data_IF_427267940452
#
_entry.id   IF_427267940452
#
_cell.length_a   1.000
_cell.length_b   1.000
_cell.length_c   1.000
_cell.angle_alpha   90.00
_cell.angle_beta   90.00
_cell.angle_gamma   90.00
#
_symmetry.space_group_name_H-M   'P 1'
#
loop_
_entity.id
_entity.type
_entity.pdbx_description
1 polymer ?
#
# COMPACT_ATOMS: atom_id res chain seq x y z
N UNK A 1 -5.98 -27.24 17.55
CA UNK A 1 -5.72 -25.83 16.73
C UNK A 1 -7.47 -26.40 16.49
N UNK A 2 -7.92 -24.53 16.44
CA UNK A 2 -9.60 -24.87 16.88
C UNK A 2 -10.52 -24.67 15.22
N UNK A 3 -11.42 -25.02 15.06
CA UNK A 3 -12.16 -25.25 13.91
C UNK A 3 -13.04 -23.71 14.29
N UNK A 4 -13.29 -22.96 13.07
CA UNK A 4 -13.81 -22.13 13.02
C UNK A 4 -15.26 -21.87 12.79
N UNK A 5 -15.68 -20.34 13.74
CA UNK A 5 -16.94 -20.79 13.62
C UNK A 5 -17.58 -20.33 12.25
N UNK A 6 -18.86 -20.58 11.71
CA UNK A 6 -19.92 -20.09 11.01
C UNK A 6 -19.65 -18.84 10.23
N UNK A 7 -19.34 -18.03 11.19
CA UNK A 7 -19.07 -16.47 10.77
C UNK A 7 -17.66 -16.21 10.90
N UNK A 8 -16.46 -16.76 11.53
CA UNK A 8 -15.08 -16.79 10.98
C UNK A 8 -15.02 -17.28 9.79
N UNK A 9 -15.22 -18.64 9.07
CA UNK A 9 -15.28 -18.93 7.83
C UNK A 9 -15.88 -18.19 6.85
N UNK A 10 -17.05 -17.75 7.22
CA UNK A 10 -17.96 -17.55 5.92
C UNK A 10 -16.85 -15.84 5.92
N UNK A 11 -16.17 -15.07 6.63
CA UNK A 11 -15.54 -13.86 6.49
C UNK A 11 -14.03 -14.36 5.45
N UNK A 12 -13.47 -15.56 5.96
CA UNK A 12 -12.44 -15.77 5.50
C UNK A 12 -12.74 -16.14 3.66
N UNK A 13 -13.79 -16.83 3.97
CA UNK A 13 -14.25 -17.49 2.27
C UNK A 13 -14.91 -16.26 1.45
N UNK A 14 -15.49 -15.18 1.90
CA UNK A 14 -15.96 -14.24 1.26
C UNK A 14 -14.90 -13.29 0.45
N UNK A 15 -13.63 -13.10 2.24
CA UNK A 15 -12.48 -12.60 1.09
C UNK A 15 -12.01 -12.49 -0.01
N UNK A 16 -11.94 -14.22 -0.16
CA UNK A 16 -10.90 -15.22 -1.24
C UNK A 16 -12.01 -14.87 -2.49
N UNK A 17 -13.48 -14.93 -2.23
CA UNK A 17 -14.39 -14.79 -3.18
C UNK A 17 -14.06 -13.67 -3.80
N UNK A 18 -13.97 -12.51 -3.07
CA UNK A 18 -13.95 -11.38 -2.95
C UNK A 18 -12.13 -10.70 -3.92
N UNK A 19 -11.66 -11.36 -3.63
CA UNK A 19 -10.20 -11.74 -4.07
C UNK A 19 -9.99 -11.82 -5.63
N UNK A 20 -10.73 -13.11 -5.83
CA UNK A 20 -10.98 -13.62 -7.24
C UNK A 20 -11.99 -12.62 -8.25
N UNK A 21 -12.54 -12.21 -7.76
CA UNK A 21 -13.72 -11.27 -8.29
C UNK A 21 -12.97 -9.78 -9.02
N UNK A 22 -12.02 -9.73 -7.77
CA UNK A 22 -11.55 -8.88 -8.41
C UNK A 22 -10.02 -8.84 -9.11
N UNK A 23 -9.44 -9.67 -9.66
CA UNK A 23 -8.69 -10.56 -10.14
C UNK A 23 -7.48 -10.29 -9.79
N UNK A 24 -7.35 -10.22 -7.82
CA UNK A 24 -6.09 -10.79 -7.24
C UNK A 24 -5.50 -12.31 -7.07
N UNK A 25 -6.21 -12.77 -7.91
CA UNK A 25 -6.24 -14.52 -7.33
C UNK A 25 -7.05 -15.12 -9.01
N UNK A 26 -6.14 -16.41 -8.98
CA UNK A 26 -7.21 -16.80 -10.01
C UNK A 26 -8.46 -18.11 -9.03
N UNK A 27 -9.04 -18.59 -9.88
CA UNK A 27 -10.09 -19.48 -9.56
C UNK A 27 -9.23 -20.80 -9.31
N UNK A 28 -7.98 -21.09 -9.98
CA UNK A 28 -7.41 -22.00 -8.98
C UNK A 28 -7.00 -21.98 -8.13
N UNK A 29 -6.46 -20.65 -7.39
CA UNK A 29 -6.24 -20.61 -6.62
C UNK A 29 -7.16 -20.41 -5.30
N UNK A 30 -8.28 -20.75 -5.38
CA UNK A 30 -8.86 -20.11 -4.65
C UNK A 30 -9.46 -21.18 -3.32
N UNK A 31 -9.41 -22.54 -3.54
CA UNK A 31 -8.73 -23.44 -2.39
C UNK A 31 -7.72 -23.21 -1.38
N UNK A 32 -6.83 -23.11 -2.25
CA UNK A 32 -5.33 -22.75 -1.88
C UNK A 32 -5.19 -21.57 -0.68
N UNK A 33 -5.59 -20.13 -0.72
CA UNK A 33 -6.13 -19.00 -0.57
C UNK A 33 -7.24 -19.81 1.09
N UNK A 34 -7.85 -19.69 0.51
CA UNK A 34 -8.80 -19.97 1.48
C UNK A 34 -7.81 -21.28 2.67
N UNK A 35 -7.79 -22.43 2.55
CA UNK A 35 -6.45 -22.84 3.12
C UNK A 35 -5.73 -22.03 3.87
N UNK A 36 -4.72 -21.53 3.31
CA UNK A 36 -3.82 -20.62 3.72
C UNK A 36 -4.44 -19.64 4.82
N UNK A 37 -5.53 -18.46 4.77
CA UNK A 37 -5.81 -17.66 5.49
C UNK A 37 -6.38 -18.79 6.86
N UNK A 38 -6.71 -19.96 6.55
CA UNK A 38 -7.45 -20.78 8.05
C UNK A 38 -5.96 -21.22 8.60
N UNK A 39 -4.54 -21.46 8.27
CA UNK A 39 -3.66 -22.23 8.48
C UNK A 39 -2.99 -20.36 9.52
N UNK A 40 -3.10 -19.11 8.54
CA UNK A 40 -2.72 -17.84 9.04
C UNK A 40 -3.19 -17.82 10.41
N UNK A 41 -4.45 -17.97 10.31
CA UNK A 41 -5.73 -17.82 12.10
C UNK A 41 -5.51 -18.51 12.79
N UNK A 42 -4.37 -19.80 12.45
CA UNK A 42 -4.71 -21.34 13.33
C UNK A 42 -6.21 -21.91 13.33
N UNK A 43 -6.61 -21.90 12.50
CA UNK A 43 -8.06 -23.01 11.92
C UNK A 43 -7.60 -24.39 11.58
N UNK A 44 -7.91 -25.56 11.77
CA UNK A 44 -8.09 -26.76 10.91
C UNK A 44 -8.78 -26.62 10.15
N UNK A 45 -10.03 -26.14 10.24
CA UNK A 45 -11.16 -26.26 9.26
C UNK A 45 -12.23 -24.86 9.79
N UNK A 46 -13.32 -24.71 9.48
CA UNK A 46 -13.95 -25.95 8.35
C UNK A 46 -13.98 -26.67 6.66
N UNK A 47 -14.49 -27.10 6.20
CA UNK A 47 -14.18 -26.83 4.93
C UNK A 47 -15.20 -25.67 3.74
N UNK A 48 -14.77 -25.33 3.16
CA UNK A 48 -15.01 -24.42 2.11
C UNK A 48 -16.47 -24.87 1.69
N UNK A 49 -17.74 -23.04 1.62
CA UNK A 49 -18.87 -23.96 0.93
C UNK A 49 -18.82 -24.12 -0.27
N UNK A 50 -19.45 -24.66 -1.58
CA UNK A 50 -19.14 -24.71 -2.49
C UNK A 50 -20.49 -25.00 -3.27
N UNK A 51 -20.43 -24.33 -4.65
CA UNK A 51 -19.42 -23.94 -5.19
C UNK A 51 -19.33 -22.26 -5.47
N UNK A 52 -17.88 -21.71 -5.51
CA UNK A 52 -17.54 -20.42 -4.93
C UNK A 52 -18.33 -19.04 -5.46
N UNK A 53 -18.73 -19.42 -6.66
CA UNK A 53 -19.74 -18.78 -7.34
C UNK A 53 -21.04 -18.44 -6.52
N UNK A 54 -21.94 -19.55 -5.69
CA UNK A 54 -22.77 -18.91 -4.56
C UNK A 54 -22.30 -17.52 -3.91
N UNK A 55 -21.02 -17.62 -3.33
CA UNK A 55 -20.85 -16.83 -2.23
C UNK A 55 -21.08 -15.40 -2.35
N UNK A 56 -22.09 -15.00 -1.42
CA UNK A 56 -22.97 -13.58 -1.65
C UNK A 56 -21.83 -12.43 -1.19
N UNK A 57 -21.31 -11.45 -1.78
CA UNK A 57 -20.76 -10.35 -1.61
C UNK A 57 -21.50 -9.05 -1.88
N UNK A 58 -22.59 -8.74 -2.07
CA UNK A 58 -23.91 -8.20 -2.18
C UNK A 58 -23.02 -7.19 -0.71
N UNK A 59 -22.82 -7.48 0.39
CA UNK A 59 -22.88 -6.67 1.54
C UNK A 59 -21.38 -6.78 2.11
N UNK A 60 -20.74 -7.38 1.41
CA UNK A 60 -19.16 -7.15 1.63
C UNK A 60 -18.45 -5.81 1.56
N UNK A 61 -17.80 -5.60 3.11
CA UNK A 61 -16.78 -4.47 3.11
C UNK A 61 -15.51 -5.73 3.26
N UNK A 62 -14.49 -4.96 2.82
CA UNK A 62 -12.99 -4.96 2.64
C UNK A 62 -12.40 -4.30 4.12
N UNK A 63 -13.04 -3.58 4.20
CA UNK A 63 -12.20 -2.79 5.39
C UNK A 63 -12.92 -3.99 7.00
N UNK A 64 -13.77 -3.57 6.70
CA UNK A 64 -14.73 -4.26 8.29
C UNK A 64 -14.69 -5.85 8.12
N UNK A 65 -14.38 -6.40 7.10
CA UNK A 65 -13.48 -7.89 7.12
C UNK A 65 -12.21 -8.07 7.42
N UNK A 66 -11.22 -7.14 7.05
CA UNK A 66 -10.03 -7.49 7.18
C UNK A 66 -10.03 -6.85 8.86
N UNK A 67 -10.91 -5.97 9.05
CA UNK A 67 -10.91 -5.60 10.74
C UNK A 67 -11.32 -6.66 11.88
N UNK A 68 -12.21 -7.60 11.26
CA UNK A 68 -12.71 -8.73 11.94
C UNK A 68 -11.29 -10.10 12.02
N UNK A 69 -11.01 -9.91 10.55
CA UNK A 69 -9.90 -11.21 10.61
C UNK A 69 -8.39 -10.57 12.10
N UNK A 70 -8.31 -9.25 11.58
CA UNK A 70 -7.34 -8.81 12.72
C UNK A 70 -7.37 -8.99 14.12
N UNK A 71 -8.71 -8.87 14.36
CA UNK A 71 -9.53 -8.80 15.72
C UNK A 71 -9.18 -10.17 16.30
N UNK A 72 -9.67 -11.14 15.63
CA UNK A 72 -9.51 -12.47 15.55
C UNK A 72 -7.88 -13.17 15.67
N UNK A 73 -6.69 -12.64 15.10
CA UNK A 73 -5.51 -12.62 15.12
C UNK A 73 -5.22 -12.43 16.45
N UNK A 74 -5.36 -11.02 16.94
CA UNK A 74 -5.24 -10.87 18.06
C UNK A 74 -6.21 -11.55 19.21
N UNK A 75 -7.18 -12.28 19.10
CA UNK A 75 -7.60 -13.05 19.89
C UNK A 75 -7.01 -14.27 20.18
N UNK A 76 -6.69 -14.85 19.10
CA UNK A 76 -5.61 -16.07 19.22
C UNK A 76 -4.01 -15.77 18.91
N UNK A 77 -4.00 -14.40 19.48
CA UNK A 77 -2.09 -14.40 19.91
C UNK A 77 -1.61 -14.33 19.02
N UNK A 78 -2.14 -14.13 17.96
CA UNK A 78 -1.37 -14.07 16.69
C UNK A 78 -0.84 -12.66 16.04
N UNK A 79 -1.33 -11.78 16.34
CA UNK A 79 -1.07 -10.44 16.46
C UNK A 79 -0.90 -9.39 17.53
N UNK A 80 0.12 -8.48 17.92
CA UNK A 80 -0.15 -7.60 18.85
C UNK A 80 -1.80 -7.11 19.30
N UNK A 81 -1.62 -6.93 20.54
CA UNK A 81 -3.47 -6.22 20.49
C UNK A 81 -2.79 -4.85 20.47
N UNK A 82 -2.46 -4.25 19.23
CA UNK A 82 -2.38 -2.54 19.16
C UNK A 82 -2.64 -2.06 17.91
N UNK A 83 -3.21 -1.00 17.23
CA UNK A 83 -3.52 -0.63 15.90
C UNK A 83 -2.16 -1.48 14.93
N UNK A 84 -1.18 -0.73 15.21
CA UNK A 84 0.32 -1.46 14.29
C UNK A 84 -0.07 -2.67 14.10
N UNK A 85 -1.00 -3.74 15.20
CA UNK A 85 -0.72 -4.74 15.01
C UNK A 85 -1.42 -5.26 14.32
N UNK A 86 -2.33 -5.13 14.37
CA UNK A 86 -4.34 -5.03 13.73
C UNK A 86 -3.75 -4.70 12.00
N UNK A 87 -3.37 -3.81 12.02
CA UNK A 87 -2.83 -3.39 10.56
C UNK A 87 -2.08 -4.01 9.88
N UNK A 88 -0.67 -4.19 10.59
CA UNK A 88 0.40 -5.51 9.95
C UNK A 88 -0.63 -6.45 9.85
N UNK A 89 -1.28 -7.29 10.81
CA UNK A 89 -2.56 -8.63 9.92
C UNK A 89 -3.14 -8.63 9.18
N UNK A 90 -3.63 -7.41 9.01
CA UNK A 90 -4.81 -6.83 7.91
C UNK A 90 -3.52 -6.79 6.39
N UNK A 91 -2.70 -5.88 6.39
CA UNK A 91 -1.68 -6.42 5.02
C UNK A 91 -1.01 -7.59 5.02
N UNK A 92 -0.86 -8.25 5.82
CA UNK A 92 -0.34 -9.74 5.13
C UNK A 92 -1.04 -10.43 5.09
N UNK A 93 -2.31 -10.23 5.35
CA UNK A 93 -3.44 -11.05 4.46
C UNK A 93 -3.56 -11.05 3.20
N UNK A 94 -3.93 -9.50 3.29
CA UNK A 94 -3.85 -8.91 2.03
C UNK A 94 -2.35 -9.53 1.19
N UNK A 95 -1.63 -9.33 1.41
CA UNK A 95 -0.68 -9.54 0.77
C UNK A 95 0.03 -11.51 0.22
N UNK A 96 -1.29 -12.18 1.18
CA UNK A 96 -1.14 -13.76 0.97
C UNK A 96 -2.22 -13.55 -0.49
N UNK A 97 -3.21 -12.30 -0.80
CA UNK A 97 -4.11 -12.74 -1.75
C UNK A 97 -3.82 -11.92 -3.00
N UNK A 98 -2.38 -11.76 -3.53
CA UNK A 98 -2.24 -10.69 -4.28
C UNK A 98 -0.99 -11.09 -4.89
N UNK A 99 -1.66 -11.08 -6.44
CA UNK A 99 -0.48 -11.31 -7.36
C UNK A 99 1.57 -11.10 -6.92
N UNK A 100 2.28 -11.86 -7.20
CA UNK A 100 3.53 -11.64 -7.06
C UNK A 100 4.23 -10.31 -7.41
N UNK A 101 5.43 -9.79 -7.05
CA UNK A 101 5.54 -8.69 -8.02
C UNK A 101 6.13 -9.09 -9.31
N UNK A 102 6.19 -10.15 -9.58
CA UNK A 102 6.85 -10.45 -11.11
C UNK A 102 5.78 -10.45 -12.13
N UNK A 103 4.56 -10.89 -11.78
CA UNK A 103 3.14 -11.22 -12.17
C UNK A 103 2.64 -9.71 -12.82
N UNK A 104 2.52 -8.31 -11.70
CA UNK A 104 2.28 -7.52 -11.56
C UNK A 104 2.82 -6.58 -12.25
N UNK A 105 4.39 -7.02 -12.49
CA UNK A 105 4.98 -6.18 -13.39
C UNK A 105 4.67 -6.42 -14.71
N UNK A 106 4.88 -7.93 -15.04
CA UNK A 106 4.53 -8.30 -16.31
C UNK A 106 3.25 -8.41 -17.05
N UNK A 107 2.40 -7.81 -16.18
CA UNK A 107 1.11 -7.51 -16.71
C UNK A 107 0.71 -5.98 -17.18
N UNK A 108 1.25 -5.35 -16.03
CA UNK A 108 1.65 -3.62 -15.90
C UNK A 108 1.99 -3.52 -17.80
N UNK A 109 3.28 -4.05 -18.14
CA UNK A 109 4.24 -3.90 -19.01
C UNK A 109 3.61 -4.08 -20.31
N UNK A 110 3.09 -5.70 -20.43
CA UNK A 110 2.09 -6.10 -21.25
C UNK A 110 0.76 -5.15 -21.42
N UNK A 111 -0.14 -4.53 -20.78
CA UNK A 111 -0.97 -3.27 -20.72
C UNK A 111 -0.28 -1.99 -21.50
N UNK A 112 1.16 -1.81 -20.74
CA UNK A 112 1.25 -0.68 -21.06
C UNK A 112 1.93 -0.26 -22.75
N UNK A 113 2.16 -2.03 -23.37
CA UNK A 113 2.68 -2.16 -24.63
C UNK A 113 1.55 -2.30 -25.89
N UNK A 114 0.75 -2.87 -25.23
CA UNK A 114 -0.84 -3.01 -25.86
C UNK A 114 -1.77 -2.18 -26.09
N UNK A 115 -1.95 -1.37 -25.21
CA UNK A 115 -3.00 -0.64 -24.53
C UNK A 115 -2.59 0.89 -24.68
N UNK A 116 -1.43 0.95 -24.29
CA UNK A 116 -0.62 2.51 -23.72
C UNK A 116 -0.80 2.49 -22.07
N UNK A 117 0.25 3.81 -21.69
CA UNK A 117 -0.06 4.20 -20.40
C UNK A 117 -0.83 4.31 -19.75
N UNK A 118 -2.27 4.81 -20.05
CA UNK A 118 -3.18 4.88 -19.44
C UNK A 118 -3.35 3.83 -19.08
N UNK A 119 -4.23 3.04 -19.67
CA UNK A 119 -4.72 1.58 -19.34
C UNK A 119 -3.85 0.50 -18.61
N UNK A 120 -1.97 0.75 -18.34
CA UNK A 120 -1.69 -0.18 -17.66
C UNK A 120 -1.89 0.55 -15.95
N UNK A 121 -1.45 1.89 -16.01
CA UNK A 121 -1.49 3.06 -14.89
C UNK A 121 -3.57 2.43 -13.92
N UNK A 122 -4.07 2.81 -14.86
CA UNK A 122 -5.88 2.65 -14.68
C UNK A 122 -6.17 1.48 -13.49
N UNK A 123 -5.23 0.13 -14.41
CA UNK A 123 -5.46 -1.19 -13.64
C UNK A 123 -4.58 -1.59 -12.49
N UNK A 124 -3.32 -0.69 -12.81
CA UNK A 124 -2.35 -0.91 -11.31
C UNK A 124 -3.06 0.45 -10.09
N UNK A 125 -3.82 0.93 -10.42
CA UNK A 125 -4.34 1.60 -9.42
C UNK A 125 -5.67 1.22 -8.91
N UNK A 126 -6.18 0.56 -9.92
CA UNK A 126 -7.56 -0.17 -9.31
C UNK A 126 -7.01 -1.78 -8.87
N UNK A 127 -5.88 -2.64 -8.87
CA UNK A 127 -5.49 -3.25 -8.37
C UNK A 127 -4.73 -2.62 -6.49
N UNK A 128 -4.00 -1.80 -6.56
CA UNK A 128 -3.94 -1.49 -5.37
C UNK A 128 -4.73 -0.61 -4.43
N UNK A 129 -5.90 -0.20 -4.92
CA UNK A 129 -6.87 0.42 -4.58
C UNK A 129 -7.60 -1.23 -3.81
N UNK A 130 -7.85 -2.51 -3.98
CA UNK A 130 -8.87 -3.94 -4.23
C UNK A 130 -7.52 -4.49 -3.23
N UNK A 131 -6.23 -4.25 -2.96
CA UNK A 131 -5.86 -4.70 -2.11
C UNK A 131 -5.64 -3.97 -0.65
N UNK A 132 -6.14 -3.08 -0.56
CA UNK A 132 -6.41 -2.49 0.73
C UNK A 132 -4.74 -1.57 0.72
N UNK A 133 -4.38 -1.22 -0.01
CA UNK A 133 -3.03 -0.08 -0.15
C UNK A 133 -3.41 1.08 -0.15
N UNK A 134 -3.87 1.30 -1.18
CA UNK A 134 -4.76 2.60 -1.44
C UNK A 134 -6.14 2.49 -0.87
N UNK A 135 -5.95 2.86 0.11
CA UNK A 135 -7.53 2.61 1.03
C UNK A 135 -8.07 4.04 0.57
N UNK A 136 -9.19 3.65 -0.38
CA UNK A 136 -10.39 4.53 -0.55
C UNK A 136 -11.38 5.18 -0.07
N UNK A 137 -11.54 4.36 1.08
CA UNK A 137 -12.41 4.76 2.79
C UNK A 137 -11.86 5.67 3.39
N UNK A 138 -10.60 6.06 3.55
CA UNK A 138 -9.49 6.43 4.11
C UNK A 138 -9.93 7.66 3.65
N UNK A 139 -9.50 7.70 2.62
CA UNK A 139 -9.29 9.41 1.44
C UNK A 139 -10.47 9.87 1.18
N UNK A 140 -11.88 9.30 1.31
CA UNK A 140 -13.08 9.78 0.94
C UNK A 140 -13.36 10.47 2.28
N UNK A 141 -12.95 10.08 3.07
CA UNK A 141 -12.93 11.12 4.75
C UNK A 141 -12.26 12.72 4.64
N UNK A 142 -11.12 12.52 3.80
CA UNK A 142 -10.55 14.11 2.99
C UNK A 142 -11.42 15.24 3.33
N UNK A 143 -11.20 16.32 3.87
CA UNK A 143 -12.16 17.35 3.60
C UNK A 143 -11.79 18.34 2.50
N UNK A 144 -12.21 18.10 1.71
CA UNK A 144 -11.91 19.09 0.77
C UNK A 144 -12.67 20.67 0.31
N UNK A 145 -11.98 22.00 0.55
CA UNK A 145 -13.08 22.52 0.21
C UNK A 145 -12.29 23.34 -1.16
N UNK A 146 -13.01 24.57 -1.89
CA UNK A 146 -12.30 25.48 -2.51
C UNK A 146 -13.13 26.74 -2.07
N UNK A 147 -12.08 27.70 -2.59
CA UNK A 147 -12.31 29.18 -2.37
C UNK A 147 -12.12 30.12 -3.74
N UNK A 148 -12.78 30.94 -4.24
CA UNK A 148 -12.19 31.85 -4.84
C UNK A 148 -11.35 32.79 -4.64
N UNK A 149 -10.00 33.02 -4.67
CA UNK A 149 -9.68 33.99 -4.66
C UNK A 149 -9.41 35.52 -6.37
N UNK A 150 -8.34 36.31 -5.93
CA UNK A 150 -7.45 37.33 -6.57
C UNK A 150 -6.58 36.18 -7.90
N UNK A 151 -6.55 35.22 -7.14
CA UNK A 151 -5.67 34.91 -7.82
C UNK A 151 -5.64 32.96 -8.49
N UNK A 152 -6.45 32.99 -8.65
CA UNK A 152 -7.72 31.76 -8.96
C UNK A 152 -8.29 30.99 -7.69
N UNK A 153 -8.44 29.91 -8.10
CA UNK A 153 -9.29 28.81 -7.21
C UNK A 153 -7.94 28.69 -6.29
N UNK A 154 -8.36 28.75 -4.51
CA UNK A 154 -7.69 28.37 -3.65
C UNK A 154 -8.29 26.62 -3.20
N UNK A 155 -7.58 25.78 -3.26
CA UNK A 155 -7.93 24.54 -3.02
C UNK A 155 -7.69 23.92 -1.56
N UNK A 156 -7.73 23.91 -0.26
CA UNK A 156 -7.84 23.18 0.66
C UNK A 156 -8.04 21.51 0.98
N UNK A 157 -7.53 21.24 1.66
CA UNK A 157 -7.64 19.09 1.57
C UNK A 157 -7.06 19.32 3.06
N UNK A 158 -7.98 19.17 3.74
CA UNK A 158 -7.54 17.93 5.18
C UNK A 158 -7.42 16.37 5.03
N UNK A 159 -5.96 16.26 5.07
CA UNK A 159 -6.02 14.89 4.77
C UNK A 159 -6.22 13.76 5.92
N UNK A 160 -7.18 13.30 6.21
CA UNK A 160 -7.81 12.01 7.34
C UNK A 160 -7.01 10.93 7.02
N UNK A 161 -6.88 10.08 6.33
CA UNK A 161 -6.26 9.31 5.80
C UNK A 161 -4.83 8.69 6.46
N UNK A 162 -4.18 9.88 6.54
CA UNK A 162 -2.99 9.49 6.96
C UNK A 162 -3.41 9.35 8.70
N UNK A 163 -2.72 8.03 9.62
CA UNK A 163 -3.69 7.85 10.66
C UNK A 163 -2.74 9.02 11.81
N UNK A 164 -3.30 9.37 12.94
CA UNK A 164 -2.87 9.55 13.68
C UNK A 164 -2.14 8.62 14.37
N UNK A 165 -0.70 9.21 15.54
CA UNK A 165 0.06 8.27 15.99
C UNK A 165 -0.24 7.46 17.52
N UNK A 166 -0.84 6.76 17.45
CA UNK A 166 -1.18 6.62 19.16
C UNK A 166 -0.52 6.85 20.04
N UNK A 167 -0.30 7.95 21.55
CA UNK A 167 0.48 8.28 22.17
C UNK A 167 1.40 6.94 22.98
N UNK A 168 0.59 6.04 23.23
CA UNK A 168 1.45 5.29 23.49
C UNK A 168 2.40 4.50 22.43
N UNK A 169 2.22 4.12 20.90
CA UNK A 169 3.93 4.41 20.09
C UNK A 169 4.62 5.84 20.37
N UNK A 170 3.80 6.58 20.33
CA UNK A 170 5.25 7.44 20.76
C UNK A 170 5.79 7.46 22.34
N UNK A 171 5.38 6.87 23.10
CA UNK A 171 5.99 6.81 24.74
C UNK A 171 7.19 5.56 24.44
N UNK A 172 6.63 4.41 23.87
CA UNK A 172 7.52 3.32 23.18
C UNK A 172 8.56 3.51 22.57
N UNK A 173 8.41 4.49 21.21
CA UNK A 173 9.46 4.99 20.55
C UNK A 173 10.54 5.45 20.91
N UNK A 174 10.22 6.61 22.06
CA UNK A 174 11.41 7.21 22.98
C UNK A 174 11.85 6.01 24.22
N UNK A 175 11.42 5.41 24.29
CA UNK A 175 12.14 4.39 25.02
C UNK A 175 12.90 3.33 24.82
N UNK A 176 12.53 2.69 23.73
CA UNK A 176 13.24 2.17 22.23
C UNK A 176 15.14 2.39 22.49
N UNK A 177 15.78 1.76 22.80
CA UNK A 177 16.98 2.05 22.60
C UNK A 177 17.31 1.51 20.97
N UNK A 178 17.47 3.14 20.32
CA UNK A 178 18.00 3.30 19.18
C UNK A 178 19.52 2.52 18.70
N UNK A 179 19.31 0.84 18.54
CA UNK A 179 21.08 0.16 18.30
C UNK A 179 21.28 0.99 17.08
N UNK A 180 22.70 0.86 17.42
CA UNK A 180 23.69 1.47 15.93
C UNK A 180 23.56 0.36 14.61
N UNK A 181 22.06 -0.68 14.70
CA UNK A 181 22.44 -1.99 13.77
C UNK A 181 22.24 -0.66 12.23
N UNK A 182 22.36 -1.37 11.17
CA UNK A 182 21.39 -1.09 9.85
C UNK A 182 19.65 -1.64 10.00
N UNK A 183 19.19 -0.42 9.58
CA UNK A 183 17.62 -0.69 9.92
C UNK A 183 17.21 -1.02 8.46
N UNK A 184 16.82 -1.97 8.41
CA UNK A 184 16.27 -2.38 7.21
C UNK A 184 14.21 -2.68 6.87
N UNK A 185 13.45 -2.07 6.23
CA UNK A 185 14.38 -1.32 5.17
C UNK A 185 14.86 -0.25 5.91
N UNK A 186 15.45 0.66 5.01
CA UNK A 186 16.43 1.61 5.55
C UNK A 186 15.32 3.33 5.55
N UNK A 187 14.33 2.98 5.09
CA UNK A 187 13.42 4.30 4.84
C UNK A 187 11.97 3.45 4.16
N UNK A 188 11.38 4.73 4.13
CA UNK A 188 9.58 4.28 4.35
C UNK A 188 9.36 4.22 2.81
N UNK A 189 10.03 4.68 1.96
CA UNK A 189 10.25 4.78 0.38
C UNK A 189 11.64 3.45 -0.25
N UNK A 190 12.25 3.13 -0.05
CA UNK A 190 13.09 2.02 -0.33
C UNK A 190 11.96 0.88 -0.52
N UNK A 191 13.05 0.17 -2.25
CA UNK A 191 11.75 -0.97 -2.93
C UNK A 191 12.07 -2.14 -2.01
N UNK A 192 12.85 -1.75 -1.12
CA UNK A 192 12.96 -3.45 -0.01
C UNK A 192 11.40 -3.64 0.74
N UNK A 193 10.92 -2.07 0.47
CA UNK A 193 9.30 -2.21 1.81
C UNK A 193 8.43 -2.95 0.59
N UNK A 194 8.80 -3.71 -0.31
CA UNK A 194 7.66 -4.46 -1.15
C UNK A 194 7.59 -6.32 -0.47
N UNK A 195 6.64 -6.13 0.12
CA UNK A 195 6.39 -7.57 0.63
C UNK A 195 6.90 -7.27 2.27
N UNK A 196 7.14 -6.39 2.90
CA UNK A 196 7.82 -6.23 4.69
C UNK A 196 6.66 -6.44 5.46
N UNK A 197 7.08 -7.03 6.37
CA UNK A 197 6.06 -7.18 7.28
C UNK A 197 5.65 -6.20 8.58
N UNK A 198 7.04 -5.20 8.13
CA UNK A 198 6.55 -4.24 9.57
C UNK A 198 7.18 -4.85 10.39
N UNK A 199 7.71 -3.56 11.82
CA UNK A 199 8.04 -3.85 12.99
C UNK A 199 7.37 -3.00 13.77
N UNK A 200 7.35 -3.33 15.04
CA UNK A 200 6.13 -2.61 15.93
C UNK A 200 7.26 -1.40 16.81
N UNK A 201 6.82 -0.46 17.50
CA UNK A 201 7.56 0.65 18.20
C UNK A 201 8.37 -0.33 19.27
N UNK A 202 8.37 -1.53 19.55
CA UNK A 202 9.38 -1.88 20.31
C UNK A 202 10.72 -2.94 19.96
N UNK A 203 10.37 -2.63 18.44
CA UNK A 203 11.86 -2.87 17.80
C UNK A 203 13.19 -1.85 18.22
N UNK A 204 14.38 -2.45 18.00
CA UNK A 204 15.59 -1.65 18.40
C UNK A 204 16.14 -1.00 17.16
N UNK A 205 15.18 -1.45 16.02
CA UNK A 205 15.92 -0.40 14.77
C UNK A 205 14.47 0.56 14.43
N UNK A 206 13.85 0.69 15.30
CA UNK A 206 12.55 1.45 15.65
C UNK A 206 11.85 1.07 14.44
N UNK A 207 10.64 1.68 15.25
CA UNK A 207 8.66 1.16 14.22
C UNK A 207 9.12 1.43 12.73
N UNK A 208 8.32 0.47 12.05
CA UNK A 208 8.51 0.67 10.71
C UNK A 208 7.34 -0.13 10.18
N UNK A 209 6.30 0.60 9.15
CA UNK A 209 4.68 -0.34 9.06
C UNK A 209 5.10 -1.12 8.19
N UNK A 210 3.52 -2.40 8.25
CA UNK A 210 3.83 -3.46 7.02
C UNK A 210 3.45 -2.78 5.83
N UNK A 211 4.34 -3.35 4.85
CA UNK A 211 3.77 -3.57 3.49
C UNK A 211 3.69 -4.32 2.70
N UNK A 212 3.08 -5.46 3.06
CA UNK A 212 2.72 -7.21 2.91
C UNK A 212 2.15 -6.88 1.24
N UNK A 213 1.05 -6.17 1.15
CA UNK A 213 0.39 -5.69 0.07
C UNK A 213 0.85 -4.96 -0.56
N UNK A 214 2.00 -3.76 -0.49
CA UNK A 214 2.50 -3.07 -0.89
C UNK A 214 3.17 -3.99 -2.70
N UNK A 215 3.06 -3.31 -3.95
CA UNK A 215 3.42 -3.53 -5.16
C UNK A 215 3.71 -2.22 -5.71
N UNK A 216 5.04 -2.40 -6.30
CA UNK A 216 6.09 -1.52 -6.92
C UNK A 216 6.25 -1.89 -8.27
N UNK A 217 6.22 -1.37 -9.63
CA UNK A 217 6.37 -1.22 -10.54
C UNK A 217 7.81 -0.71 -11.23
N UNK A 218 8.63 -1.75 -11.49
CA UNK A 218 9.86 -1.17 -11.71
C UNK A 218 9.92 -0.12 -13.08
N UNK A 219 10.66 0.75 -13.07
CA UNK A 219 10.55 1.77 -14.41
C UNK A 219 11.93 2.17 -14.44
N UNK A 220 12.17 2.91 -15.30
CA UNK A 220 13.77 3.57 -15.81
C UNK A 220 13.30 4.79 -16.08
N UNK A 221 14.27 5.75 -15.65
CA UNK A 221 14.55 7.15 -15.86
C UNK A 221 16.07 7.16 -15.83
N UNK A 222 16.12 8.38 -16.52
CA UNK A 222 17.66 9.14 -17.05
C UNK A 222 18.63 7.10 -17.05
N UNK A 223 17.61 6.30 -17.84
CA UNK A 223 18.57 5.10 -17.29
C UNK A 223 19.07 4.32 -16.20
N UNK A 224 18.42 5.14 -15.39
CA UNK A 224 18.49 4.32 -13.94
C UNK A 224 17.39 3.87 -13.58
N UNK A 225 17.18 2.55 -12.74
CA UNK A 225 16.36 1.72 -12.61
C UNK A 225 15.63 2.78 -11.20
N UNK A 226 14.26 2.71 -11.62
CA UNK A 226 13.99 3.59 -10.41
C UNK A 226 12.15 2.23 -10.26
N UNK A 227 11.51 2.63 -9.19
CA UNK A 227 10.52 2.54 -8.54
C UNK A 227 9.07 3.10 -8.79
N UNK A 228 7.88 3.01 -9.45
CA UNK A 228 6.54 3.59 -9.02
C UNK A 228 5.85 2.57 -8.02
N UNK A 229 5.26 3.59 -7.40
CA UNK A 229 3.55 3.23 -6.31
C UNK A 229 3.06 4.52 -6.35
N UNK A 230 1.85 3.22 -5.67
CA UNK A 230 0.81 4.86 -5.66
C UNK A 230 1.12 4.64 -3.99
N UNK A 231 1.15 6.77 -3.43
CA UNK A 231 0.85 6.75 -1.85
C UNK A 231 -0.48 6.00 -1.33
N UNK A 232 -0.26 6.02 -0.39
CA UNK A 232 -1.48 5.02 0.46
C UNK A 232 -2.43 6.63 1.27
N UNK A 233 -1.66 7.68 1.02
CA UNK A 233 -1.49 8.52 1.81
C UNK A 233 -1.88 9.89 0.77
N UNK A 234 -3.10 9.79 -0.15
CA UNK A 234 -3.91 10.52 -1.63
C UNK A 234 -3.84 11.93 -0.32
N UNK A 235 -3.83 12.64 -1.17
CA UNK A 235 -3.86 14.31 -1.48
C UNK A 235 -4.85 14.88 -2.77
N UNK A 236 -4.41 13.78 -3.70
CA UNK A 236 -5.44 14.18 -4.66
C UNK A 236 -5.68 12.61 -5.78
N UNK A 237 -6.17 12.96 -6.60
CA UNK A 237 -6.05 11.57 -7.43
C UNK A 237 -5.31 10.57 -8.00
N UNK A 238 -4.88 9.55 -7.86
CA UNK A 238 -3.75 8.58 -8.47
C UNK A 238 -2.57 8.96 -7.64
N UNK A 239 -2.69 9.86 -6.35
CA UNK A 239 -1.26 10.38 -6.33
C UNK A 239 0.13 9.00 -6.04
N UNK A 240 1.07 9.69 -6.97
CA UNK A 240 2.15 8.68 -6.57
C UNK A 240 3.38 9.39 -6.79
N UNK A 241 4.41 8.30 -6.38
CA UNK A 241 5.69 8.22 -6.24
C UNK A 241 6.58 7.72 -7.12
N UNK A 242 7.65 7.98 -7.61
CA UNK A 242 8.69 7.12 -8.13
C UNK A 242 10.07 7.15 -7.09
N UNK A 243 10.84 6.25 -7.09
CA UNK A 243 11.57 6.61 -5.98
C UNK A 243 12.78 5.59 -6.65
N UNK A 244 14.08 6.25 -6.49
CA UNK A 244 15.18 5.48 -6.87
C UNK A 244 15.57 4.34 -6.14
N UNK A 245 16.04 3.18 -6.90
CA UNK A 245 16.42 1.99 -6.45
C UNK A 245 17.17 1.70 -5.28
N UNK A 246 18.29 2.75 -5.71
CA UNK A 246 19.73 2.72 -4.42
C UNK A 246 18.55 3.87 -3.41
N UNK A 247 18.72 3.58 -2.06
CA UNK A 247 18.83 4.49 -0.93
C UNK A 247 20.28 5.80 -0.74
N UNK A 248 19.68 6.49 -1.86
CA UNK A 248 20.48 7.86 -1.87
C UNK A 248 19.90 9.45 -1.54
N UNK A 249 20.43 10.28 -0.66
CA UNK A 249 19.45 11.98 -0.70
C UNK A 249 19.38 11.96 -1.90
N UNK A 250 18.30 13.07 -1.54
CA UNK A 250 17.48 13.51 -3.40
C UNK A 250 18.15 15.02 -3.20
N UNK A 251 18.31 15.05 -3.90
CA UNK A 251 18.98 16.24 -4.71
C UNK A 251 18.32 16.94 -6.08
N UNK A 252 18.21 18.18 -5.98
CA UNK A 252 17.73 19.31 -7.22
C UNK A 252 19.26 19.39 -8.29
N UNK A 253 19.57 18.91 -9.48
CA UNK A 253 20.12 19.23 -10.14
C UNK A 253 20.01 19.27 -11.70
N UNK A 254 20.98 19.23 -12.69
CA UNK A 254 20.45 18.44 -14.20
C UNK A 254 19.85 17.13 -14.45
N UNK A 255 20.43 15.71 -14.13
CA UNK A 255 20.05 14.99 -13.81
C UNK A 255 18.66 14.62 -12.99
N UNK A 256 17.82 15.17 -11.69
CA UNK A 256 16.54 15.83 -11.45
C UNK A 256 15.35 16.14 -12.63
N UNK A 257 16.11 17.25 -13.45
CA UNK A 257 15.22 17.39 -14.46
C UNK A 257 14.67 16.58 -15.68
N UNK A 258 15.77 15.77 -16.10
CA UNK A 258 15.93 14.78 -17.28
C UNK A 258 15.00 13.52 -16.60
N UNK A 259 14.84 13.10 -15.09
CA UNK A 259 14.67 12.46 -14.60
C UNK A 259 12.64 12.66 -14.82
N UNK A 260 12.54 13.85 -14.23
CA UNK A 260 11.25 14.15 -14.31
C UNK A 260 10.44 14.37 -15.87
N UNK A 261 11.21 14.70 -16.77
CA UNK A 261 11.01 14.60 -17.88
C UNK A 261 10.88 13.30 -18.69
N UNK A 262 11.73 12.52 -17.76
CA UNK A 262 11.44 10.69 -18.83
C UNK A 262 10.44 10.42 -18.14
N UNK A 263 9.50 11.18 -16.95
CA UNK A 263 8.67 10.57 -15.99
C UNK A 263 7.21 10.76 -16.85
N UNK A 264 7.57 12.02 -17.36
CA UNK A 264 6.14 12.56 -18.40
C UNK A 264 5.98 11.94 -19.94
N UNK A 265 7.50 11.73 -20.18
CA UNK A 265 7.24 11.00 -21.27
C UNK A 265 6.90 9.66 -21.71
N UNK A 266 6.75 8.97 -20.02
CA UNK A 266 6.86 7.70 -19.85
C UNK A 266 5.06 7.90 -19.52
N UNK A 267 4.49 8.50 -18.79
CA UNK A 267 2.94 8.92 -18.18
C UNK A 267 2.17 9.80 -18.86
N UNK A 268 2.43 10.64 -19.73
CA UNK A 268 2.17 11.71 -20.12
C UNK A 268 0.74 12.15 -19.62
N UNK A 269 -0.22 11.49 -18.77
CA UNK A 269 -1.69 11.90 -18.72
C UNK A 269 -1.40 12.29 -16.85
N UNK A 270 0.04 12.09 -16.33
CA UNK A 270 0.30 12.67 -14.73
C UNK A 270 1.27 13.79 -14.90
N UNK A 271 1.42 14.64 -13.86
CA UNK A 271 2.27 15.25 -13.52
C UNK A 271 3.38 15.05 -12.36
N UNK A 272 4.57 15.49 -12.66
CA UNK A 272 5.33 14.92 -11.76
C UNK A 272 6.25 16.26 -11.05
N UNK A 273 6.71 16.30 -9.63
CA UNK A 273 7.54 17.03 -9.56
C UNK A 273 8.21 16.84 -7.81
N UNK A 274 9.12 17.99 -7.69
CA UNK A 274 10.14 17.59 -6.63
C UNK A 274 10.39 18.32 -5.27
N UNK A 275 10.35 18.17 -4.11
CA UNK A 275 10.56 19.07 -3.07
C UNK A 275 11.53 19.54 -3.44
N UNK A 276 11.56 21.54 -3.08
CA UNK A 276 12.72 22.01 -3.60
C UNK A 276 14.10 21.76 -2.28
N UNK A 277 15.14 21.09 -2.67
CA UNK A 277 16.68 20.96 -1.87
C UNK A 277 17.31 22.30 -1.06
N UNK A 278 16.12 22.46 -0.16
CA UNK A 278 16.19 23.77 0.82
C UNK A 278 16.02 23.09 2.59
N UNK A 279 16.76 23.56 2.87
CA UNK A 279 16.78 23.03 4.26
C UNK A 279 15.78 23.06 5.40
N UNK A 280 14.68 23.54 4.84
CA UNK A 280 13.35 24.14 5.54
C UNK A 280 11.85 23.18 4.86
N UNK A 281 12.39 22.79 3.54
CA UNK A 281 11.27 22.14 2.16
C UNK A 281 11.73 20.53 2.62
N UNK A 282 10.68 20.02 2.34
CA UNK A 282 10.47 18.25 2.61
C UNK A 282 10.71 17.20 3.72
N UNK A 283 10.62 17.88 4.53
CA UNK A 283 10.72 17.22 5.92
C UNK A 283 11.82 15.97 6.08
N UNK A 284 11.27 14.75 6.64
CA UNK A 284 12.08 14.05 7.17
C UNK A 284 12.44 13.17 5.73
N UNK A 285 12.05 13.50 4.54
CA UNK A 285 12.05 12.58 3.46
C UNK A 285 13.21 12.87 2.23
N UNK A 286 13.95 14.01 2.41
CA UNK A 286 15.10 14.36 1.89
C UNK A 286 16.13 13.10 1.81
N UNK A 287 16.31 12.14 3.15
CA UNK A 287 16.62 11.19 2.67
C UNK A 287 16.61 10.32 1.83
N UNK A 288 15.77 9.67 0.95
CA UNK A 288 16.20 8.84 -0.29
C UNK A 288 15.21 9.96 -1.62
N UNK A 289 15.75 9.68 -2.50
CA UNK A 289 15.99 10.36 -4.03
C UNK A 289 14.39 9.92 -4.43
N UNK A 290 13.13 10.64 -4.48
CA UNK A 290 12.13 10.46 -5.03
C UNK A 290 11.41 11.63 -5.90
N UNK A 291 10.68 11.49 -6.62
CA UNK A 291 9.61 12.03 -7.00
C UNK A 291 7.86 11.99 -6.57
N UNK A 292 7.11 13.02 -6.61
CA UNK A 292 5.98 12.95 -6.52
C UNK A 292 4.94 13.67 -7.14
N UNK A 293 4.07 12.94 -7.75
CA UNK A 293 3.07 13.01 -9.01
C UNK A 293 1.45 12.53 -8.87
N UNK A 294 0.83 12.70 -9.86
CA UNK A 294 -0.47 12.21 -9.65
C UNK A 294 -1.13 12.76 -11.15
N UNK A 295 -2.86 12.31 -10.87
CA UNK A 295 -3.40 12.46 -12.56
C UNK A 295 -4.26 13.58 -11.61
N UNK A 296 -3.61 14.98 -11.98
CA UNK A 296 -4.45 15.83 -11.52
C UNK A 296 -4.18 17.30 -12.24
N UNK A 297 -5.25 18.20 -12.44
CA UNK A 297 -5.07 19.30 -12.95
C UNK A 297 -5.19 20.38 -12.26
N UNK A 298 -4.22 21.41 -12.11
CA UNK A 298 -4.09 22.44 -10.82
C UNK A 298 -4.60 23.53 -11.58
#
# INVERSE_FOLDING_TARGET
MAVADNESALCIQQLVAYACEHGLIQTEDLTWCYNALLDMLSYEGPAPVKPWEKIDLESFDLDQTLAELARLAVAHGLAENTQSGEDSFAMRVMGLLLPKPSEVARHFNELYASEGPRAATDWFYTLCCDAGYVRRSAIARNITWTTPTTWGNMEITINLSKPEKDPREIAAAKTAQNTSGEKYPACQLCLDNEGYSGRGASSGAGAHPARQNLRIIPIELNQHRWGFQYSPYAYFNEHCIAMNSDHIPMHIDHEALVNLFDFVDRFPHYFIGSNADLPIVGGSILSHDHYQGGRYEF
#
